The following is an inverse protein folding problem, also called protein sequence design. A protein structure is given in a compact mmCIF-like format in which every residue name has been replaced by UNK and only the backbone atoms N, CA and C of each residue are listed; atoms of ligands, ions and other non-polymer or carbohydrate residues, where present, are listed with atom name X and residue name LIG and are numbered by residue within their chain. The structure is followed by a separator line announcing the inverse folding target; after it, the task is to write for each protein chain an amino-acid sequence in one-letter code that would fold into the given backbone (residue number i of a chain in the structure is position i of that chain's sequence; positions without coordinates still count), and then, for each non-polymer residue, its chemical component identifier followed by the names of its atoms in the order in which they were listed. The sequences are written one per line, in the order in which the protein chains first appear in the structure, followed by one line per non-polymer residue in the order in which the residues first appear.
data_IF_941614351249
#
_entry.id   IF_941614351249
#
_cell.length_a   1.000
_cell.length_b   1.000
_cell.length_c   1.000
_cell.angle_alpha   90.00
_cell.angle_beta   90.00
_cell.angle_gamma   90.00
#
_symmetry.space_group_name_H-M   'P 1'
#
loop_
_entity.id
_entity.type
_entity.pdbx_description
1 polymer ?
#
# COMPACT_ATOMS: atom_id res chain seq x y z
N UNK A 1 -26.88 -36.62 13.60
CA UNK A 1 -25.53 -36.20 13.50
C UNK A 1 -25.47 -34.60 12.47
N UNK A 2 -25.83 -33.83 13.23
CA UNK A 2 -26.49 -32.71 12.39
C UNK A 2 -25.33 -31.43 12.88
N UNK A 3 -24.17 -31.09 13.44
CA UNK A 3 -23.44 -30.01 13.79
C UNK A 3 -22.41 -29.41 12.96
N UNK A 4 -22.44 -30.39 11.79
CA UNK A 4 -21.07 -29.89 11.33
C UNK A 4 -21.18 -28.69 9.59
N UNK A 5 -22.52 -28.73 9.59
CA UNK A 5 -23.36 -27.79 8.48
C UNK A 5 -23.25 -26.06 8.75
N UNK A 6 -23.25 -25.74 10.34
CA UNK A 6 -23.46 -24.89 10.98
C UNK A 6 -22.04 -23.85 10.47
N UNK A 7 -20.86 -24.28 11.12
CA UNK A 7 -19.67 -23.68 11.07
C UNK A 7 -18.72 -23.23 9.65
N UNK A 8 -19.28 -24.15 8.30
CA UNK A 8 -19.03 -23.96 6.76
C UNK A 8 -20.05 -22.51 6.70
N UNK A 9 -21.52 -22.29 7.08
CA UNK A 9 -22.23 -21.78 6.69
C UNK A 9 -21.72 -20.49 7.26
N UNK A 10 -21.35 -20.62 8.68
CA UNK A 10 -21.07 -19.26 9.55
C UNK A 10 -19.95 -18.94 8.76
N UNK A 11 -18.49 -19.34 8.39
CA UNK A 11 -17.20 -19.09 8.17
C UNK A 11 -17.74 -18.83 6.55
N UNK A 12 -18.93 -18.86 5.88
CA UNK A 12 -19.10 -18.23 4.62
C UNK A 12 -19.51 -17.10 4.42
N UNK A 13 -20.15 -16.51 5.31
CA UNK A 13 -21.71 -15.86 5.47
C UNK A 13 -20.54 -14.10 5.83
N UNK A 14 -19.69 -14.83 7.11
CA UNK A 14 -19.26 -13.80 7.98
C UNK A 14 -17.78 -13.20 6.53
N UNK A 15 -17.59 -13.71 5.96
CA UNK A 15 -16.61 -13.43 4.66
C UNK A 15 -17.25 -12.63 3.74
N UNK A 16 -18.22 -12.58 3.42
CA UNK A 16 -19.10 -11.82 2.79
C UNK A 16 -19.67 -10.53 3.24
N UNK A 17 -19.36 -10.24 4.30
CA UNK A 17 -20.09 -9.47 5.00
C UNK A 17 -19.64 -7.75 4.81
N UNK A 18 -18.24 -7.62 4.59
CA UNK A 18 -17.37 -6.52 4.44
C UNK A 18 -17.01 -6.47 3.08
N UNK A 19 -17.15 -6.21 1.78
CA UNK A 19 -16.45 -6.90 0.38
C UNK A 19 -15.89 -5.35 -0.10
N UNK A 20 -16.14 -4.34 0.64
CA UNK A 20 -15.03 -2.77 0.77
C UNK A 20 -13.73 -3.28 1.30
N UNK A 21 -13.58 -3.95 2.72
CA UNK A 21 -12.95 -4.26 3.42
C UNK A 21 -11.73 -4.82 2.86
N UNK A 22 -11.90 -5.84 2.31
CA UNK A 22 -10.88 -6.94 2.06
C UNK A 22 -10.73 -5.95 0.56
N UNK A 23 -11.33 -5.45 -0.79
CA UNK A 23 -11.26 -4.45 -1.70
C UNK A 23 -9.77 -3.37 -1.21
N UNK A 24 -10.08 -2.83 -0.19
CA UNK A 24 -9.16 -1.14 0.57
C UNK A 24 -7.95 -2.26 1.42
N UNK A 25 -8.14 -3.55 1.60
CA UNK A 25 -6.79 -4.31 2.08
C UNK A 25 -5.64 -4.88 0.82
N UNK A 26 -6.66 -5.15 0.47
CA UNK A 26 -5.94 -5.76 -1.20
C UNK A 26 -5.26 -4.27 -1.86
N UNK A 27 -5.85 -3.64 -2.43
CA UNK A 27 -4.97 -2.83 -2.51
C UNK A 27 -3.80 -2.18 -1.71
N UNK A 28 -4.20 -2.10 -0.29
CA UNK A 28 -2.97 -1.59 0.40
C UNK A 28 -1.38 -2.46 0.46
N UNK A 29 -2.11 -4.25 0.19
CA UNK A 29 -1.29 -5.29 -0.06
C UNK A 29 -0.26 -5.19 -1.23
N UNK A 30 -1.48 -4.62 -2.36
CA UNK A 30 -0.57 -4.44 -3.88
C UNK A 30 0.24 -3.26 -3.09
N UNK A 31 0.32 -2.51 -2.84
CA UNK A 31 1.18 -1.01 -2.49
C UNK A 31 2.18 -1.60 -1.62
N UNK A 32 2.35 -2.68 -1.09
CA UNK A 32 2.90 -2.60 0.00
C UNK A 32 4.08 -3.83 -1.18
N UNK A 33 4.05 -4.89 -1.99
CA UNK A 33 4.62 -5.55 -2.96
C UNK A 33 5.09 -4.16 -3.44
N UNK A 34 4.62 -3.22 -4.01
CA UNK A 34 5.34 -2.60 -5.30
C UNK A 34 6.66 -1.51 -4.63
N UNK A 35 6.45 -1.48 -2.97
CA UNK A 35 7.28 -1.11 -2.13
C UNK A 35 8.35 -1.52 -2.07
N UNK A 36 7.66 -2.92 -1.46
CA UNK A 36 8.97 -3.85 -1.55
C UNK A 36 10.22 -4.32 -2.97
N UNK A 37 9.70 -4.35 -3.65
CA UNK A 37 9.95 -4.13 -4.51
C UNK A 37 11.15 -2.95 -5.47
N UNK A 38 10.34 -1.96 -4.94
CA UNK A 38 10.81 -0.68 -4.71
C UNK A 38 12.43 -0.87 -4.24
N UNK A 39 12.07 -1.38 -2.97
CA UNK A 39 13.11 -1.45 -1.58
C UNK A 39 14.07 -2.42 -2.50
N UNK A 40 14.10 -3.81 -3.62
CA UNK A 40 14.97 -4.50 -3.67
C UNK A 40 15.57 -3.69 -4.67
N UNK A 41 14.79 -2.52 -5.83
CA UNK A 41 16.08 -1.98 -6.77
C UNK A 41 17.08 -1.05 -6.11
N UNK A 42 16.78 0.01 -5.34
CA UNK A 42 17.48 0.65 -4.27
C UNK A 42 18.51 -0.49 -3.98
N UNK A 43 18.56 -1.56 -3.11
CA UNK A 43 19.73 -2.69 -2.73
C UNK A 43 20.37 -2.94 -4.05
N UNK A 44 19.67 -2.90 -5.22
CA UNK A 44 20.82 -3.20 -6.45
C UNK A 44 21.23 -2.45 -6.36
N UNK A 45 21.08 -1.10 -6.84
CA UNK A 45 21.60 0.19 -6.93
C UNK A 45 22.46 0.36 -6.58
N UNK A 46 22.21 0.08 -5.13
CA UNK A 46 23.83 0.90 -3.95
C UNK A 46 24.76 -0.38 -4.28
N UNK A 47 24.71 -1.56 -4.06
CA UNK A 47 25.62 -2.65 -4.36
C UNK A 47 26.00 -2.76 -5.57
N UNK A 48 26.33 -1.78 -6.84
CA UNK A 48 26.30 -2.20 -8.30
C UNK A 48 26.01 -3.06 -8.69
N UNK A 49 24.84 -3.79 -8.43
CA UNK A 49 24.22 -5.08 -9.20
C UNK A 49 23.23 -4.72 -10.41
N UNK A 50 23.55 -3.38 -11.20
CA UNK A 50 22.62 -2.43 -12.13
C UNK A 50 22.99 -3.55 -13.46
N UNK A 51 23.62 -4.61 -13.51
CA UNK A 51 23.63 -5.44 -14.52
C UNK A 51 22.20 -6.71 -14.54
N UNK A 52 21.98 -6.66 -13.06
CA UNK A 52 20.58 -7.18 -12.58
C UNK A 52 19.43 -6.80 -12.84
N UNK A 53 19.73 -5.26 -12.38
CA UNK A 53 18.49 -4.39 -12.46
C UNK A 53 17.91 -4.48 -13.87
N UNK A 54 18.76 -3.89 -14.86
CA UNK A 54 18.48 -4.03 -16.20
C UNK A 54 17.61 -5.41 -17.07
N UNK A 55 18.19 -6.28 -16.99
CA UNK A 55 17.51 -7.64 -16.84
C UNK A 55 16.25 -7.81 -16.81
N UNK A 56 15.84 -7.25 -15.21
CA UNK A 56 14.50 -7.22 -14.89
C UNK A 56 13.78 -6.18 -14.98
N UNK A 57 13.67 -4.89 -15.36
CA UNK A 57 13.54 -3.64 -14.76
C UNK A 57 13.72 -3.06 -16.63
N UNK A 58 14.11 -3.25 -17.27
CA UNK A 58 15.04 -2.59 -18.44
C UNK A 58 15.81 -1.23 -18.25
N UNK A 59 16.64 -0.61 -19.44
CA UNK A 59 17.30 0.57 -19.78
C UNK A 59 16.36 1.99 -18.89
N UNK A 60 14.66 1.71 -18.84
CA UNK A 60 14.43 3.13 -18.83
C UNK A 60 14.35 2.89 -16.98
N UNK A 61 13.43 2.38 -16.16
CA UNK A 61 13.78 1.69 -15.16
C UNK A 61 14.87 1.98 -14.10
N UNK A 62 16.01 1.54 -14.95
CA UNK A 62 17.45 1.70 -14.07
C UNK A 62 17.91 2.42 -14.01
N UNK A 63 17.67 3.52 -15.20
CA UNK A 63 17.90 4.70 -15.30
C UNK A 63 17.45 5.81 -14.37
N UNK A 64 15.97 5.22 -13.60
CA UNK A 64 15.67 6.14 -12.78
C UNK A 64 16.14 6.00 -11.73
N UNK A 65 16.37 4.54 -10.72
CA UNK A 65 16.27 4.23 -9.96
C UNK A 65 17.70 4.70 -9.46
N UNK A 66 19.08 4.32 -10.66
CA UNK A 66 20.23 5.33 -10.35
C UNK A 66 19.64 6.85 -10.00
N UNK A 67 19.04 7.77 -10.96
CA UNK A 67 19.17 9.11 -10.66
C UNK A 67 18.58 9.16 -9.08
N UNK A 68 17.11 8.39 -8.99
CA UNK A 68 16.83 8.43 -7.40
C UNK A 68 17.73 8.42 -6.34
N UNK A 69 17.97 7.36 -6.58
CA UNK A 69 19.09 7.23 -5.85
C UNK A 69 20.71 8.02 -5.29
N UNK A 70 20.58 9.08 -6.41
CA UNK A 70 21.68 9.60 -6.49
C UNK A 70 21.18 11.64 -5.79
N UNK A 71 19.17 11.59 -5.82
CA UNK A 71 18.98 12.49 -5.65
C UNK A 71 18.31 12.65 -3.56
N UNK A 72 18.41 11.53 -3.89
CA UNK A 72 17.98 11.29 -2.35
C UNK A 72 18.27 9.79 -2.24
N UNK A 73 19.23 9.50 -1.42
CA UNK A 73 20.12 8.14 -1.33
C UNK A 73 19.61 7.65 -0.49
N UNK A 74 18.73 7.94 0.61
CA UNK A 74 17.92 7.09 1.40
C UNK A 74 16.25 7.00 1.09
N UNK A 75 16.54 7.21 -0.34
CA UNK A 75 14.50 6.83 -0.83
C UNK A 75 14.08 5.50 -0.54
N UNK A 76 14.85 4.46 -0.70
CA UNK A 76 14.53 3.27 -0.52
C UNK A 76 14.41 2.62 0.50
N UNK A 77 14.60 2.73 1.75
CA UNK A 77 14.68 2.90 3.09
C UNK A 77 13.08 3.45 3.37
N UNK A 78 12.84 4.43 3.28
CA UNK A 78 11.40 5.64 3.64
C UNK A 78 10.45 4.85 2.88
N UNK A 79 10.57 4.27 1.53
CA UNK A 79 9.54 3.91 0.61
C UNK A 79 9.20 2.14 1.05
N UNK A 80 10.39 1.17 1.80
CA UNK A 80 10.00 -0.04 2.65
C UNK A 80 9.28 0.57 4.15
N UNK A 81 9.48 1.47 4.66
CA UNK A 81 8.73 2.38 5.84
C UNK A 81 6.96 2.36 5.38
N UNK A 82 7.09 2.97 4.14
CA UNK A 82 5.57 3.20 3.99
C UNK A 82 4.92 2.26 4.15
N UNK A 83 5.66 0.76 2.83
CA UNK A 83 5.24 -0.31 2.71
C UNK A 83 4.70 -0.76 3.96
N UNK A 84 5.80 -1.07 4.94
CA UNK A 84 5.13 -1.62 6.08
C UNK A 84 4.42 -1.25 6.94
N UNK A 85 3.79 0.54 6.73
CA UNK A 85 2.98 0.97 7.17
C UNK A 85 1.25 0.78 6.31
N UNK A 86 1.47 0.62 5.33
CA UNK A 86 0.52 0.30 4.71
C UNK A 86 0.16 -1.36 4.34
N UNK A 87 1.00 -2.06 4.81
CA UNK A 87 0.68 -3.70 5.33
C UNK A 87 0.18 -3.16 6.35
N UNK A 88 0.46 -2.73 7.56
CA UNK A 88 0.07 -2.79 9.08
C UNK A 88 -1.65 -2.12 8.69
N UNK A 89 -1.16 -1.16 7.81
CA UNK A 89 -2.89 -0.21 7.82
C UNK A 89 -3.89 -1.48 7.14
N UNK A 90 -3.38 -2.37 6.06
CA UNK A 90 -4.71 -2.90 5.57
C UNK A 90 -4.68 -4.09 6.17
N UNK A 91 -4.29 -4.77 7.53
CA UNK A 91 -4.16 -5.73 8.72
C UNK A 91 -5.21 -5.34 9.45
N UNK A 92 -5.13 -3.72 9.33
CA UNK A 92 -6.40 -3.08 10.76
C UNK A 92 -7.38 -2.50 10.42
N UNK A 93 -7.90 -2.17 8.84
CA UNK A 93 -8.66 -2.60 7.80
C UNK A 93 -9.60 -3.68 8.28
N UNK A 94 -8.84 -4.64 8.05
CA UNK A 94 -9.80 -6.03 7.67
C UNK A 94 -10.39 -6.53 9.08
N UNK A 95 -9.28 -5.95 10.40
CA UNK A 95 -10.01 -5.59 11.74
C UNK A 95 -11.51 -4.34 11.65
N UNK A 96 -11.87 -3.88 10.82
CA UNK A 96 -12.66 -3.32 10.61
C UNK A 96 -12.24 -1.61 12.03
N UNK A 97 -10.75 -1.20 12.15
CA UNK A 97 -10.19 -0.42 13.07
C UNK A 97 -9.88 1.16 12.43
N UNK A 98 -10.25 2.37 12.56
CA UNK A 98 -10.49 3.41 11.74
C UNK A 98 -8.64 3.64 11.63
N UNK A 99 -8.12 3.45 12.86
CA UNK A 99 -6.71 3.76 13.17
C UNK A 99 -5.83 2.78 11.61
N UNK A 100 -6.31 1.92 11.15
CA UNK A 100 -6.02 1.36 9.67
C UNK A 100 -6.14 2.34 8.78
N UNK A 101 -7.32 3.04 8.21
CA UNK A 101 -7.68 4.33 7.57
C UNK A 101 -6.46 5.32 7.40
N UNK A 102 -6.24 5.66 8.63
CA UNK A 102 -5.18 6.69 9.34
C UNK A 102 -4.10 6.51 8.63
N UNK A 103 -3.40 5.40 9.38
CA UNK A 103 -2.11 4.88 8.47
C UNK A 103 -2.14 4.49 7.00
N UNK A 104 -2.86 4.03 6.33
CA UNK A 104 -3.43 3.94 5.00
C UNK A 104 -2.71 5.52 4.09
N UNK A 105 -3.69 6.28 4.67
CA UNK A 105 -3.19 7.55 4.25
C UNK A 105 -2.26 8.56 4.08
N UNK A 106 -1.84 8.36 5.52
CA UNK A 106 -0.03 8.63 5.90
C UNK A 106 0.88 8.04 5.19
N UNK A 107 0.71 6.80 5.12
CA UNK A 107 1.48 5.91 3.86
C UNK A 107 1.52 6.42 2.89
N UNK A 108 0.68 6.35 2.30
CA UNK A 108 0.53 6.69 0.77
C UNK A 108 0.73 8.30 0.83
N UNK A 109 0.84 9.20 1.70
CA UNK A 109 1.71 10.32 1.52
C UNK A 109 2.62 10.67 1.85
N UNK A 110 3.74 9.62 2.67
CA UNK A 110 4.58 9.29 2.38
C UNK A 110 5.39 9.00 1.45
N UNK A 111 5.14 7.93 0.97
CA UNK A 111 5.81 7.39 -0.59
C UNK A 111 5.44 8.56 -1.65
N UNK A 112 4.42 8.94 -1.65
CA UNK A 112 4.16 10.32 -2.75
C UNK A 112 5.05 11.57 -2.51
N UNK A 113 5.23 11.90 -1.18
CA UNK A 113 6.45 12.92 -0.78
C UNK A 113 7.55 12.47 -1.51
N UNK A 114 8.05 11.16 -1.19
CA UNK A 114 9.83 10.60 -1.56
C UNK A 114 8.89 10.41 -3.31
N UNK A 115 8.35 10.23 -3.89
CA UNK A 115 7.94 9.88 -5.35
C UNK A 115 8.13 11.43 -6.12
N UNK A 116 7.69 11.96 -5.55
CA UNK A 116 7.76 13.73 -5.50
C UNK A 116 8.76 14.59 -5.47
N UNK A 117 9.68 14.27 -4.64
CA UNK A 117 11.01 14.51 -4.28
C UNK A 117 12.17 13.90 -5.43
N UNK A 118 12.22 12.50 -5.85
CA UNK A 118 13.20 11.87 -6.81
C UNK A 118 12.60 12.84 -7.97
N UNK A 119 11.28 13.39 -8.07
CA UNK A 119 11.12 13.11 -9.78
C UNK A 119 11.72 14.07 -10.76
N UNK A 120 12.58 13.54 -11.40
CA UNK A 120 13.04 14.05 -12.88
C UNK A 120 12.06 15.23 -13.35
N UNK A 121 10.83 15.00 -13.90
CA UNK A 121 9.54 15.73 -13.90
C UNK A 121 8.71 15.67 -13.22
N UNK A 122 8.27 16.61 -12.34
CA UNK A 122 7.71 16.76 -11.17
C UNK A 122 6.01 16.82 -11.55
N UNK A 123 5.72 17.24 -12.84
CA UNK A 123 4.56 17.58 -13.26
C UNK A 123 3.60 16.13 -13.67
N UNK A 124 4.92 15.02 -14.16
CA UNK A 124 4.16 13.52 -14.67
C UNK A 124 4.51 13.12 -13.40
N UNK A 125 5.17 12.85 -12.37
CA UNK A 125 4.88 12.32 -10.94
C UNK A 125 4.09 12.54 -10.06
N UNK A 126 3.56 14.03 -9.91
CA UNK A 126 2.40 14.24 -9.56
C UNK A 126 1.04 14.10 -10.28
N UNK A 127 1.18 14.09 -11.43
CA UNK A 127 -0.42 13.66 -11.96
C UNK A 127 -0.81 11.92 -12.09
N UNK A 128 0.67 11.44 -12.46
CA UNK A 128 0.88 9.81 -12.11
C UNK A 128 0.08 9.39 -10.97
N UNK A 129 0.99 10.00 -9.69
CA UNK A 129 1.16 9.72 -8.01
C UNK A 129 -0.70 10.30 -7.77
N UNK A 130 -1.36 11.38 -8.34
CA UNK A 130 -2.84 11.98 -8.02
C UNK A 130 -3.64 10.34 -8.27
N UNK A 131 -3.70 10.31 -9.85
CA UNK A 131 -4.12 8.81 -10.35
C UNK A 131 -4.22 7.89 -9.42
N UNK A 132 -2.65 7.64 -8.97
CA UNK A 132 -2.80 6.30 -8.19
C UNK A 132 -3.32 6.45 -6.70
N UNK A 133 -3.36 7.45 -5.89
CA UNK A 133 -3.82 8.22 -4.88
C UNK A 133 -5.10 8.21 -5.17
N UNK A 134 -5.65 8.29 -6.20
CA UNK A 134 -7.78 8.16 -6.46
C UNK A 134 -7.76 6.80 -6.49
N UNK A 135 -7.22 5.99 -6.79
CA UNK A 135 -7.91 4.92 -7.08
C UNK A 135 -7.48 4.05 -5.89
N UNK A 136 -6.48 4.31 -4.68
CA UNK A 136 -5.81 3.63 -3.47
C UNK A 136 -6.53 4.16 -2.33
N UNK A 137 -7.33 5.59 -2.61
CA UNK A 137 -7.84 6.62 -1.33
C UNK A 137 -9.10 6.71 -1.75
N UNK A 138 -9.81 6.49 -2.65
CA UNK A 138 -11.12 7.12 -2.64
C UNK A 138 -12.17 5.92 -2.45
N UNK A 139 -11.81 4.26 -2.33
CA UNK A 139 -12.69 3.62 -2.00
C UNK A 139 -12.55 3.31 -0.16
N UNK A 140 -11.03 3.81 0.60
CA UNK A 140 -11.04 4.22 1.21
C UNK A 140 -11.92 5.65 2.18
N UNK A 141 -11.88 6.42 1.26
CA UNK A 141 -12.83 7.51 2.00
C UNK A 141 -14.04 7.73 1.62
N UNK A 142 -14.42 6.80 0.51
CA UNK A 142 -15.99 7.04 -0.12
C UNK A 142 -17.12 5.83 1.25
N UNK A 143 -16.24 4.53 1.35
CA UNK A 143 -16.57 3.85 2.51
C UNK A 143 -16.29 3.83 3.71
N UNK A 144 -15.19 5.09 4.39
CA UNK A 144 -15.06 5.35 5.60
C UNK A 144 -16.06 4.54 7.15
N UNK A 145 -17.21 4.95 7.05
CA UNK A 145 -18.34 4.85 7.84
C UNK A 145 -18.66 3.36 7.55
N UNK A 146 -18.66 3.06 6.66
CA UNK A 146 -19.01 1.02 5.91
C UNK A 146 -17.78 0.34 6.69
N UNK A 147 -16.87 0.72 6.71
CA UNK A 147 -15.37 -0.01 6.76
C UNK A 147 -15.40 0.11 8.25
N UNK A 148 -16.01 1.05 9.25
CA UNK A 148 -15.09 1.57 10.64
C UNK A 148 -16.59 1.52 11.75
N UNK A 149 -17.57 1.36 11.35
CA UNK A 149 -18.93 1.62 11.70
C UNK A 149 -19.03 0.39 13.03
N UNK A 150 -18.23 -0.47 12.76
CA UNK A 150 -18.28 -1.98 14.02
C UNK A 150 -17.41 -1.23 15.21
N UNK A 151 -16.26 -0.41 14.99
CA UNK A 151 -15.38 -0.16 16.54
C UNK A 151 -16.32 1.06 17.12
N UNK A 152 -17.24 1.81 16.86
CA UNK A 152 -18.36 2.69 17.45
C UNK A 152 -19.04 2.15 18.16
N UNK A 153 -19.66 0.88 17.87
CA UNK A 153 -20.44 -0.39 18.48
C UNK A 153 -20.28 -1.25 19.59
N UNK A 154 -18.65 -1.46 19.69
CA UNK A 154 -18.03 -1.93 20.45
C UNK A 154 -17.05 -1.03 21.30
N UNK A 155 -17.40 0.13 21.35
CA UNK A 155 -16.74 1.01 22.74
C UNK A 155 -17.93 1.43 23.44
N UNK A 156 -18.96 1.32 23.14
CA UNK A 156 -20.06 1.60 23.65
C UNK A 156 -21.24 0.82 24.94
N UNK A 157 -20.63 -0.58 24.71
CA UNK A 157 -20.39 -1.07 25.92
C UNK A 157 -19.44 -1.58 26.98
#
# INVERSE_FOLDING_TARGET
MDDERSDTEYLGADAMKYPNRKIVAFQFFVYTMGAAAAFISWILTIFDHTDLLYSIAGDYLTGHFIRWTRRLFLWGPIILTSGLTAAVAALLVLRGRATGGYLAVASFAIGFAVDVFVANVIFVHVLIGLLIGWVLLVPLLAGWDDLFENEEQQESI
#
